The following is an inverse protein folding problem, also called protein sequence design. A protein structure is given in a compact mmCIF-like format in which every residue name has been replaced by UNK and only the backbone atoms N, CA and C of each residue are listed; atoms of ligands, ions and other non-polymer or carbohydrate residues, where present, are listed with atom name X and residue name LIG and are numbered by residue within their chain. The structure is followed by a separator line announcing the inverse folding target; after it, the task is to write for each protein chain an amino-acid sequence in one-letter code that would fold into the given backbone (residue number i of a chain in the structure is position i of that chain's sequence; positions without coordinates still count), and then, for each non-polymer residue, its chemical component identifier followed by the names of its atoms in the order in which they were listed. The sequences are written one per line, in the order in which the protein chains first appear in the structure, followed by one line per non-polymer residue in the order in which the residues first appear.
data_IF_225835807901
#
_entry.id   IF_225835807901
#
_cell.length_a   1.000
_cell.length_b   1.000
_cell.length_c   1.000
_cell.angle_alpha   90.00
_cell.angle_beta   90.00
_cell.angle_gamma   90.00
#
_symmetry.space_group_name_H-M   'P 1'
#
loop_
_entity.id
_entity.type
_entity.pdbx_description
1 polymer ?
#
# COMPACT_ATOMS: atom_id res chain seq x y z
N UNK A 1 16.02 -46.17 5.22
CA UNK A 1 16.02 -44.76 5.68
C UNK A 1 14.72 -44.30 5.08
N UNK A 2 13.29 -44.47 5.08
CA UNK A 2 12.39 -43.77 4.20
C UNK A 2 12.44 -42.01 4.38
N UNK A 3 11.97 -41.74 3.61
CA UNK A 3 12.23 -39.76 3.76
C UNK A 3 10.45 -39.93 4.73
N UNK A 4 11.12 -39.25 5.47
CA UNK A 4 9.71 -38.59 6.23
C UNK A 4 9.05 -37.34 5.38
N UNK A 5 8.85 -37.66 3.80
CA UNK A 5 8.09 -36.99 3.29
C UNK A 5 6.71 -36.16 4.00
N UNK A 6 6.86 -35.01 4.50
CA UNK A 6 5.76 -34.05 5.22
C UNK A 6 4.72 -33.91 4.06
N UNK A 7 3.71 -34.90 4.78
CA UNK A 7 2.28 -34.47 3.43
C UNK A 7 2.16 -32.64 3.38
N UNK A 8 1.81 -32.05 2.40
CA UNK A 8 2.06 -30.96 2.63
C UNK A 8 3.03 -30.01 2.96
N UNK A 9 4.49 -30.35 2.94
CA UNK A 9 5.40 -29.45 2.54
C UNK A 9 4.96 -27.76 1.49
N UNK A 10 4.79 -26.72 1.80
CA UNK A 10 4.91 -26.14 1.39
C UNK A 10 5.96 -25.96 -0.31
N UNK A 11 5.48 -25.41 -1.21
CA UNK A 11 6.44 -25.08 -2.63
C UNK A 11 7.80 -24.04 -2.58
N UNK A 12 6.69 -23.27 -1.50
CA UNK A 12 7.29 -21.99 -1.30
C UNK A 12 8.61 -21.83 -0.44
N UNK A 13 9.94 -21.45 -1.05
CA UNK A 13 11.31 -21.00 -0.59
C UNK A 13 10.86 -20.26 0.95
N UNK A 14 9.97 -19.07 1.02
CA UNK A 14 9.92 -18.23 2.13
C UNK A 14 9.53 -19.47 3.57
N UNK A 15 8.91 -20.54 3.39
CA UNK A 15 8.16 -21.23 4.27
C UNK A 15 6.62 -21.21 4.04
N UNK A 16 6.16 -21.37 4.87
CA UNK A 16 4.32 -22.56 5.31
C UNK A 16 3.82 -20.78 4.50
N UNK A 17 2.57 -21.37 3.46
CA UNK A 17 1.30 -20.23 3.06
C UNK A 17 0.97 -19.28 4.13
N UNK A 18 0.66 -20.39 5.57
CA UNK A 18 0.32 -19.71 6.75
C UNK A 18 1.01 -18.61 7.65
N UNK A 19 2.40 -18.48 7.46
CA UNK A 19 3.16 -17.67 7.64
C UNK A 19 3.50 -16.61 7.21
N UNK A 20 2.85 -16.76 5.70
CA UNK A 20 2.79 -15.39 4.52
C UNK A 20 1.88 -14.75 5.21
N UNK A 21 0.62 -15.54 5.44
CA UNK A 21 -0.91 -14.75 5.73
C UNK A 21 -0.43 -14.18 7.14
N UNK A 22 -0.19 -14.72 8.06
CA UNK A 22 -0.01 -14.41 9.28
C UNK A 22 1.10 -13.28 9.16
N UNK A 23 1.98 -12.61 8.29
CA UNK A 23 2.75 -11.46 8.24
C UNK A 23 1.90 -10.49 7.63
N UNK A 24 1.36 -10.86 6.54
CA UNK A 24 0.12 -9.88 5.75
C UNK A 24 -0.66 -9.30 6.79
N UNK A 25 -1.41 -10.38 7.47
CA UNK A 25 -2.34 -9.89 8.55
C UNK A 25 -1.53 -9.32 9.77
N UNK A 26 0.27 -9.08 10.17
CA UNK A 26 0.40 -8.36 11.14
C UNK A 26 0.77 -7.27 10.67
N UNK A 27 0.86 -6.94 9.37
CA UNK A 27 1.16 -5.72 8.44
C UNK A 27 -0.28 -4.76 8.58
N UNK A 28 -1.90 -5.44 8.16
CA UNK A 28 -2.35 -4.64 8.37
C UNK A 28 -3.36 -4.79 9.47
N UNK A 29 -2.57 -4.86 10.82
CA UNK A 29 -3.01 -4.98 11.91
C UNK A 29 -2.29 -3.43 12.50
N UNK A 30 -1.09 -3.57 12.03
CA UNK A 30 -0.20 -2.38 12.23
C UNK A 30 -0.75 -0.78 12.00
N UNK A 31 -1.14 -1.33 10.75
CA UNK A 31 -1.47 0.01 9.76
C UNK A 31 -3.25 0.20 10.39
N UNK A 32 -4.36 -0.69 10.77
CA UNK A 32 -4.96 0.02 11.27
C UNK A 32 -4.93 0.52 12.76
N UNK A 33 -3.86 -0.26 13.43
CA UNK A 33 -3.62 0.62 14.57
C UNK A 33 -2.86 1.96 14.79
N UNK A 34 -2.37 2.02 13.90
CA UNK A 34 -1.80 3.30 13.56
C UNK A 34 -2.38 4.47 12.90
N UNK A 35 -3.38 4.00 11.99
CA UNK A 35 -4.41 5.41 11.49
C UNK A 35 -5.79 5.28 11.99
N UNK A 36 -6.21 5.82 12.64
CA UNK A 36 -7.46 5.82 13.54
C UNK A 36 -8.77 5.77 12.27
N UNK A 37 -8.62 6.63 10.87
CA UNK A 37 -9.42 6.82 10.06
C UNK A 37 -9.62 6.15 9.41
N UNK A 38 -8.47 5.26 8.96
CA UNK A 38 -8.22 3.99 8.10
C UNK A 38 -9.30 2.76 8.49
N UNK A 39 -8.74 2.96 10.03
CA UNK A 39 -9.36 1.56 10.55
C UNK A 39 -11.10 1.77 10.60
N UNK A 40 -11.40 3.09 11.05
CA UNK A 40 -12.90 3.58 10.36
C UNK A 40 -13.82 3.19 9.74
N UNK A 41 -13.24 3.71 8.54
CA UNK A 41 -13.38 3.36 7.21
C UNK A 41 -13.33 1.77 7.06
N UNK A 42 -12.22 0.67 7.53
CA UNK A 42 -11.94 -0.27 7.00
C UNK A 42 -13.33 -1.05 8.23
N UNK A 43 -13.86 -1.02 9.26
CA UNK A 43 -14.64 -1.45 9.95
C UNK A 43 -16.29 -0.81 9.26
N UNK A 44 -16.35 0.08 9.10
CA UNK A 44 -18.10 0.58 7.92
C UNK A 44 -17.50 0.09 6.79
N UNK A 45 -16.50 -0.68 6.14
CA UNK A 45 -16.67 -0.96 5.05
C UNK A 45 -17.05 -2.66 5.34
N UNK A 46 -16.15 -3.36 6.30
CA UNK A 46 -17.31 -4.78 6.94
C UNK A 46 -18.44 -4.58 7.09
N UNK A 47 -18.91 -3.91 7.72
CA UNK A 47 -20.39 -3.61 8.05
C UNK A 47 -21.17 -3.80 6.97
N UNK A 48 -20.54 -2.87 6.40
CA UNK A 48 -21.93 -2.84 4.84
C UNK A 48 -21.91 -4.48 3.65
N UNK A 49 -20.41 -5.25 4.24
CA UNK A 49 -20.25 -6.31 3.17
C UNK A 49 -20.12 -7.70 3.94
N UNK A 50 -21.10 -7.90 4.83
CA UNK A 50 -20.87 -9.00 5.95
C UNK A 50 -19.50 -9.17 6.03
N UNK A 51 -18.60 -8.97 6.39
CA UNK A 51 -17.38 -9.46 6.53
C UNK A 51 -16.49 -9.90 5.11
N UNK A 52 -17.46 -9.86 3.97
CA UNK A 52 -16.72 -10.25 2.33
C UNK A 52 -15.62 -9.24 1.76
N UNK A 53 -14.86 -8.64 2.73
CA UNK A 53 -13.99 -7.66 2.34
C UNK A 53 -13.03 -8.69 1.65
N UNK A 54 -12.34 -7.63 0.64
CA UNK A 54 -11.47 -7.83 -0.29
C UNK A 54 -10.31 -6.79 -0.92
N UNK A 55 -8.74 -7.81 -0.67
CA UNK A 55 -7.84 -6.31 -1.01
C UNK A 55 -7.62 -6.36 -2.37
N UNK A 56 -7.48 -5.38 -3.26
CA UNK A 56 -7.04 -4.86 -4.70
C UNK A 56 -5.38 -5.29 -4.44
N UNK A 57 -4.43 -4.57 -3.30
CA UNK A 57 -3.29 -3.92 -2.76
C UNK A 57 -2.70 -3.42 -1.68
N UNK A 58 -1.63 -3.72 -1.19
CA UNK A 58 -0.84 -3.16 -0.61
C UNK A 58 -0.36 -2.22 -0.87
N UNK A 59 -0.01 -0.69 -0.17
CA UNK A 59 1.18 0.41 -0.80
C UNK A 59 2.38 0.24 0.18
N UNK A 60 3.44 0.74 -0.02
CA UNK A 60 4.61 0.88 0.76
C UNK A 60 5.61 1.87 0.25
N UNK A 61 6.17 2.91 0.87
CA UNK A 61 7.30 3.98 0.74
C UNK A 61 8.43 3.16 1.11
N UNK A 62 9.66 3.40 0.51
CA UNK A 62 10.80 3.52 0.72
C UNK A 62 12.08 4.21 0.65
N UNK A 63 13.31 4.33 1.13
CA UNK A 63 14.42 4.97 0.34
C UNK A 63 15.21 4.59 -0.34
N UNK A 64 15.30 4.79 -1.63
CA UNK A 64 16.76 3.83 -2.69
C UNK A 64 17.85 4.80 -2.42
N UNK A 65 18.76 3.87 -1.16
CA UNK A 65 19.98 3.90 -0.47
C UNK A 65 20.34 3.17 0.33
N UNK A 66 21.03 2.85 0.05
CA UNK A 66 22.25 1.52 0.94
C UNK A 66 21.25 0.70 1.33
N UNK A 67 20.64 0.31 0.76
CA UNK A 67 19.66 -1.42 0.91
C UNK A 67 18.30 -1.14 1.65
N UNK A 68 18.01 0.18 1.72
CA UNK A 68 16.50 0.35 2.18
C UNK A 68 15.57 0.41 1.32
N UNK A 69 15.98 0.37 -0.01
CA UNK A 69 14.90 0.18 -1.36
C UNK A 69 13.83 -0.99 -1.58
N UNK A 70 13.43 -0.91 -2.21
CA UNK A 70 12.08 -1.67 -3.23
C UNK A 70 12.72 -3.04 -2.77
N UNK A 71 14.18 -3.71 -2.55
CA UNK A 71 14.71 -4.83 -2.60
C UNK A 71 14.25 -5.27 -0.93
N UNK A 72 14.28 -4.59 -0.01
CA UNK A 72 14.02 -4.66 1.65
C UNK A 72 12.71 -5.07 2.12
N UNK A 73 12.01 -5.21 1.02
CA UNK A 73 10.40 -5.43 1.45
C UNK A 73 10.62 -6.84 0.05
N UNK A 74 10.11 -6.87 -1.16
CA UNK A 74 10.04 -7.21 -2.20
C UNK A 74 10.84 -9.07 -1.90
N UNK A 75 11.48 -8.60 -1.83
CA UNK A 75 12.31 -9.92 -2.07
C UNK A 75 11.84 -11.21 -0.99
N UNK A 76 10.98 -10.89 0.44
CA UNK A 76 10.41 -11.57 1.00
C UNK A 76 9.06 -12.34 0.27
N UNK A 77 8.31 -11.43 -0.16
CA UNK A 77 6.95 -11.81 -0.51
C UNK A 77 7.51 -12.76 -2.34
N UNK A 78 8.79 -12.43 -2.94
CA UNK A 78 9.22 -13.23 -3.92
C UNK A 78 9.32 -14.27 -3.69
N UNK A 79 9.97 -14.83 -2.38
CA UNK A 79 10.06 -16.33 -1.92
C UNK A 79 8.98 -17.08 -1.63
N UNK A 80 7.98 -16.29 -1.58
CA UNK A 80 6.38 -16.71 -1.41
C UNK A 80 5.58 -16.45 -2.44
N UNK A 81 6.40 -16.64 -3.65
CA UNK A 81 5.77 -16.97 -5.13
C UNK A 81 5.07 -15.72 -6.18
N UNK A 82 5.23 -14.47 -5.06
CA UNK A 82 4.93 -13.32 -5.83
C UNK A 82 5.56 -13.05 -6.93
N UNK A 83 4.72 -12.53 -8.02
CA UNK A 83 5.77 -11.97 -9.20
C UNK A 83 5.88 -10.97 -9.37
N UNK A 84 7.09 -10.24 -10.21
CA UNK A 84 6.78 -8.92 -10.59
C UNK A 84 5.98 -8.62 -11.97
N UNK A 85 4.98 -7.97 -11.53
CA UNK A 85 3.89 -7.55 -13.05
C UNK A 85 4.37 -6.41 -13.37
N UNK A 86 5.11 -4.91 -12.97
CA UNK A 86 5.73 -4.14 -13.74
C UNK A 86 5.97 -3.12 -13.13
N UNK A 87 6.46 -2.25 -13.72
CA UNK A 87 7.59 -0.73 -12.93
C UNK A 87 6.34 0.60 -13.72
N UNK A 88 7.01 1.33 -12.71
CA UNK A 88 6.48 2.85 -13.06
C UNK A 88 8.01 3.96 -12.80
N UNK A 89 7.72 4.32 -13.81
CA UNK A 89 8.72 5.60 -13.05
C UNK A 89 7.97 6.95 -12.92
N UNK A 90 8.28 7.66 -11.86
CA UNK A 90 7.80 9.43 -11.46
C UNK A 90 8.92 10.00 -11.71
N UNK A 91 9.21 10.66 -12.70
CA UNK A 91 10.75 11.59 -13.05
C UNK A 91 10.56 12.56 -11.80
N UNK A 92 9.37 13.62 -12.28
CA UNK A 92 8.75 14.50 -11.39
C UNK A 92 9.05 14.61 -9.95
N UNK A 93 8.38 13.16 -9.52
CA UNK A 93 8.17 13.01 -7.97
C UNK A 93 9.92 12.44 -7.51
N UNK A 94 10.93 12.21 -8.71
CA UNK A 94 12.35 10.94 -8.33
C UNK A 94 11.42 10.26 -7.33
N UNK A 95 10.83 9.34 -8.00
CA UNK A 95 10.31 7.68 -7.14
C UNK A 95 10.48 6.94 -8.31
N UNK A 96 10.35 6.12 -8.39
CA UNK A 96 10.28 4.50 -8.65
C UNK A 96 9.10 3.80 -8.02
N UNK A 97 8.16 2.75 -8.62
CA UNK A 97 7.23 1.66 -8.08
C UNK A 97 7.42 0.51 -8.75
N UNK A 98 7.49 -0.57 -8.28
CA UNK A 98 7.55 -1.87 -8.45
C UNK A 98 6.44 -2.50 -7.86
N UNK A 99 5.22 -3.00 -8.80
CA UNK A 99 4.40 -4.16 -7.96
C UNK A 99 3.95 -5.02 -8.04
N UNK A 100 3.94 -6.10 -7.48
CA UNK A 100 3.98 -7.66 -7.66
C UNK A 100 2.55 -8.35 -7.81
N UNK A 101 2.35 -9.38 -8.66
CA UNK A 101 1.30 -10.11 -8.67
C UNK A 101 1.44 -10.94 -7.72
N UNK A 102 0.19 -11.35 -6.60
CA UNK A 102 0.60 -12.39 -5.65
C UNK A 102 0.14 -13.91 -6.57
N UNK A 103 0.62 -14.77 -5.67
CA UNK A 103 0.86 -16.61 -6.08
C UNK A 103 -0.74 -17.13 -6.30
N UNK A 104 -1.12 -17.53 -6.88
CA UNK A 104 -2.48 -19.01 -7.12
C UNK A 104 -2.51 -19.63 -5.71
N UNK A 105 -2.66 -18.83 -4.61
CA UNK A 105 -3.48 -19.44 -3.19
C UNK A 105 -4.51 -19.03 -3.13
N UNK A 106 -5.43 -20.56 -2.44
CA UNK A 106 -6.88 -20.50 -2.25
C UNK A 106 -6.28 -21.24 -0.14
N UNK A 107 -6.71 -20.08 0.52
CA UNK A 107 -6.90 -20.58 1.97
C UNK A 107 -7.91 -20.33 2.71
N UNK A 108 -8.76 -21.47 2.60
CA UNK A 108 -9.87 -21.06 3.61
C UNK A 108 -9.83 -20.80 5.20
N UNK A 109 -10.34 -19.38 4.99
CA UNK A 109 -10.34 -19.22 6.54
C UNK A 109 -11.28 -17.75 7.18
N UNK A 110 -11.48 -17.00 7.77
CA UNK A 110 -11.67 -15.25 8.20
C UNK A 110 -10.39 -15.25 8.80
N UNK A 111 -9.55 -14.24 7.69
CA UNK A 111 -8.49 -13.72 8.60
C UNK A 111 -8.52 -12.23 7.56
N UNK A 112 -9.37 -11.46 8.25
CA UNK A 112 -9.64 -10.32 8.10
C UNK A 112 -9.40 -9.57 6.53
N UNK A 113 -10.37 -10.64 5.46
CA UNK A 113 -10.48 -9.96 4.37
C UNK A 113 -9.57 -11.21 3.27
N UNK A 114 -8.12 -11.04 3.93
CA UNK A 114 -7.01 -12.04 2.88
C UNK A 114 -7.38 -13.76 2.88
N UNK A 115 -8.65 -14.03 3.22
CA UNK A 115 -8.66 -15.43 2.64
C UNK A 115 -10.33 -15.14 2.02
N UNK A 116 -11.04 -13.81 1.05
CA UNK A 116 -11.67 -13.65 0.96
C UNK A 116 -11.61 -13.80 -0.78
N UNK A 117 -10.53 -13.91 -1.18
CA UNK A 117 -10.25 -13.49 -2.51
C UNK A 117 -8.79 -14.40 -3.04
N UNK A 118 -7.88 -13.80 -3.98
CA UNK A 118 -6.70 -13.85 -3.98
C UNK A 118 -6.32 -12.77 -2.95
N UNK A 119 -4.82 -12.88 -2.68
CA UNK A 119 -3.80 -12.31 -2.08
C UNK A 119 -4.11 -11.31 -2.31
N UNK A 120 -4.18 -9.62 -1.61
CA UNK A 120 -3.52 -8.35 -2.24
C UNK A 120 -2.22 -8.30 -3.53
N UNK A 121 -2.18 -8.10 -4.56
CA UNK A 121 -1.30 -7.02 -4.97
C UNK A 121 -0.25 -6.16 -4.16
N UNK A 122 1.67 -6.62 -4.05
CA UNK A 122 1.83 -5.54 -2.94
C UNK A 122 2.64 -4.30 -4.06
N UNK A 123 2.40 -3.27 -3.63
CA UNK A 123 3.34 -1.84 -4.62
C UNK A 123 4.14 -1.59 -3.45
N UNK A 124 5.34 -1.19 -4.21
CA UNK A 124 6.55 -0.86 -3.32
C UNK A 124 6.71 0.30 -4.40
N UNK A 125 7.06 1.57 -3.41
CA UNK A 125 7.74 2.54 -4.23
C UNK A 125 9.24 2.97 -3.66
N UNK A 126 9.56 3.48 -4.03
CA UNK A 126 11.34 3.86 -3.70
C UNK A 126 11.42 5.16 -4.38
N UNK A 127 11.87 6.02 -3.37
CA UNK A 127 12.48 7.66 -4.09
C UNK A 127 13.77 7.55 -4.04
N UNK A 128 14.27 8.10 -5.42
CA UNK A 128 15.47 7.43 -5.73
C UNK A 128 16.71 9.22 -5.16
N UNK A 129 16.89 8.34 -3.82
CA UNK A 129 17.45 9.90 -3.00
C UNK A 129 19.07 10.27 -3.27
N UNK A 130 19.39 9.53 -4.52
CA UNK A 130 21.20 10.19 -5.42
C UNK A 130 20.25 11.25 -6.65
N UNK A 131 18.81 11.93 -6.60
CA UNK A 131 18.79 12.56 -7.29
C UNK A 131 17.95 13.55 -6.42
N UNK A 132 18.12 13.88 -4.84
CA UNK A 132 17.61 15.05 -4.08
C UNK A 132 18.72 16.12 -4.03
N UNK A 133 18.41 16.93 -3.31
CA UNK A 133 19.88 18.29 -2.93
C UNK A 133 20.81 17.09 -1.75
N UNK A 134 22.30 17.54 -1.60
CA UNK A 134 23.15 17.15 -1.15
C UNK A 134 22.85 16.90 0.27
N UNK A 135 21.96 18.33 0.69
CA UNK A 135 21.28 18.44 1.93
C UNK A 135 20.14 17.56 3.00
N UNK A 136 19.07 17.06 1.61
CA UNK A 136 18.50 15.76 1.60
C UNK A 136 18.75 14.54 1.75
N UNK A 137 19.95 14.54 0.93
CA UNK A 137 20.88 12.99 0.91
C UNK A 137 21.71 12.93 2.43
N UNK A 138 22.13 14.00 2.75
CA UNK A 138 22.89 14.04 4.14
C UNK A 138 21.81 14.06 5.28
N UNK A 139 20.83 14.58 5.09
CA UNK A 139 19.93 13.71 5.98
C UNK A 139 19.48 12.83 6.41
N UNK A 140 18.67 12.14 5.02
CA UNK A 140 18.38 11.21 4.72
C UNK A 140 19.61 9.86 5.37
N UNK A 141 20.80 9.78 4.75
CA UNK A 141 21.98 9.38 5.22
C UNK A 141 22.30 8.84 7.20
N UNK A 142 22.06 10.46 7.75
CA UNK A 142 22.12 10.27 9.19
C UNK A 142 21.56 8.95 9.83
N UNK A 143 20.22 9.10 9.42
CA UNK A 143 19.52 8.30 10.18
C UNK A 143 19.61 6.54 9.94
N UNK A 144 20.56 6.11 8.61
CA UNK A 144 20.21 4.82 7.94
C UNK A 144 21.66 4.23 8.43
N UNK A 145 21.33 2.84 8.63
CA UNK A 145 22.46 2.39 9.11
C UNK A 145 22.94 1.44 8.22
N UNK A 146 24.40 0.60 7.70
CA UNK A 146 24.38 0.11 6.64
C UNK A 146 24.08 -1.42 7.08
N UNK A 147 23.40 -1.97 6.13
CA UNK A 147 22.45 -3.15 6.44
C UNK A 147 21.01 -3.15 6.72
N UNK A 148 20.79 -1.77 7.58
CA UNK A 148 19.51 -1.78 8.78
C UNK A 148 18.24 -2.18 7.58
N UNK A 149 18.06 -1.96 6.41
CA UNK A 149 16.78 -2.59 5.19
C UNK A 149 16.47 -3.75 5.52
N UNK A 150 17.18 -5.44 6.37
CA UNK A 150 16.85 -6.46 5.97
C UNK A 150 16.09 -6.35 7.11
N UNK A 151 15.84 -5.45 8.08
CA UNK A 151 14.93 -5.56 9.20
C UNK A 151 13.39 -4.64 8.42
N UNK A 152 13.36 -4.49 7.01
CA UNK A 152 11.95 -4.06 6.62
C UNK A 152 10.56 -5.07 6.87
N UNK A 153 10.88 -5.86 6.73
CA UNK A 153 9.30 -6.69 7.20
C UNK A 153 8.81 -6.84 8.99
N UNK A 154 9.86 -6.97 9.44
CA UNK A 154 9.80 -6.92 10.78
C UNK A 154 9.38 -5.42 11.64
N UNK A 155 10.05 -4.30 10.60
CA UNK A 155 9.85 -3.02 10.73
C UNK A 155 8.08 -2.92 10.72
N UNK A 156 7.72 -3.58 9.68
CA UNK A 156 6.09 -3.22 8.76
C UNK A 156 5.18 -3.81 9.65
N UNK A 157 5.66 -4.84 10.10
CA UNK A 157 4.81 -5.90 11.26
C UNK A 157 4.88 -5.55 12.70
N UNK A 158 6.24 -5.03 13.08
CA UNK A 158 5.66 -4.49 14.49
C UNK A 158 5.29 -2.73 14.74
N UNK A 159 5.14 -1.90 13.15
CA UNK A 159 5.17 -0.39 13.28
C UNK A 159 6.29 0.27 13.96
N UNK A 160 7.44 -0.07 13.85
CA UNK A 160 8.38 0.60 14.23
C UNK A 160 9.24 1.12 13.26
N UNK A 161 10.18 2.11 13.31
CA UNK A 161 11.32 2.45 12.50
C UNK A 161 12.57 1.38 13.01
N UNK A 162 13.34 1.87 11.95
CA UNK A 162 14.94 0.67 12.40
C UNK A 162 15.91 2.06 12.03
N UNK A 163 15.51 3.13 12.18
CA UNK A 163 16.60 3.93 12.71
C UNK A 163 15.79 5.11 13.60
N UNK A 164 16.42 6.12 14.34
CA UNK A 164 16.19 6.96 15.39
C UNK A 164 15.44 7.37 15.44
N UNK A 165 14.70 7.99 16.14
CA UNK A 165 13.20 9.19 16.31
C UNK A 165 13.88 10.47 15.15
N UNK A 166 13.07 10.87 14.35
CA UNK A 166 13.52 12.03 13.63
C UNK A 166 13.46 13.18 14.41
N UNK A 167 14.12 14.60 14.13
CA UNK A 167 13.91 15.76 14.42
C UNK A 167 13.33 16.60 13.78
N UNK A 168 12.10 17.32 14.40
CA UNK A 168 11.26 18.54 13.81
C UNK A 168 12.09 18.85 12.43
N UNK A 169 13.10 19.60 12.91
CA UNK A 169 14.37 20.33 12.00
C UNK A 169 14.41 19.72 10.46
N UNK A 170 14.74 18.02 10.69
CA UNK A 170 15.17 17.36 9.60
C UNK A 170 14.19 16.84 8.89
N UNK A 171 12.93 16.51 9.50
CA UNK A 171 11.67 16.27 8.53
C UNK A 171 11.19 17.49 8.02
N UNK A 172 11.31 18.63 8.80
CA UNK A 172 10.89 19.93 8.05
C UNK A 172 11.92 20.44 7.04
N UNK A 173 13.36 20.28 6.89
CA UNK A 173 13.75 20.63 5.40
C UNK A 173 13.55 19.28 4.58
N UNK A 174 13.88 18.30 4.59
CA UNK A 174 13.10 16.84 3.82
C UNK A 174 11.62 17.55 3.56
N UNK A 175 10.71 17.86 4.20
CA UNK A 175 9.45 18.56 3.52
C UNK A 175 9.49 19.30 2.78
N UNK A 176 10.42 20.58 2.46
CA UNK A 176 10.60 21.74 1.54
C UNK A 176 10.60 20.65 0.48
N UNK A 177 11.50 19.92 -0.07
CA UNK A 177 11.72 19.40 -0.86
C UNK A 177 11.18 18.01 -1.77
N UNK A 178 11.00 17.35 -0.79
CA UNK A 178 10.21 16.00 -1.34
C UNK A 178 9.38 15.59 -0.20
N UNK A 179 7.97 16.05 -0.58
CA UNK A 179 7.24 15.33 0.96
C UNK A 179 7.13 13.65 1.11
N UNK A 180 7.35 13.03 -0.06
CA UNK A 180 7.67 11.79 -0.13
C UNK A 180 8.20 10.87 0.72
N UNK A 181 9.96 11.78 0.85
CA UNK A 181 10.89 11.71 1.76
C UNK A 181 10.60 12.09 3.25
N UNK A 182 9.88 13.20 3.65
CA UNK A 182 9.35 13.26 5.06
C UNK A 182 8.65 12.15 5.47
N UNK A 183 7.93 12.22 4.76
CA UNK A 183 6.74 10.59 5.32
C UNK A 183 7.25 9.83 5.35
N UNK A 184 7.89 8.96 4.98
CA UNK A 184 9.08 8.33 4.40
C UNK A 184 9.92 8.05 5.98
N UNK A 185 10.34 9.44 6.06
CA UNK A 185 11.45 9.48 7.42
C UNK A 185 11.10 9.24 8.73
N UNK A 186 9.29 9.02 9.09
CA UNK A 186 8.29 9.36 10.01
C UNK A 186 7.83 8.40 10.43
N UNK A 187 7.59 7.29 8.81
CA UNK A 187 6.48 6.31 8.50
C UNK A 187 7.62 4.96 8.99
N UNK A 188 8.77 4.70 8.06
CA UNK A 188 9.55 3.70 8.20
C UNK A 188 8.71 2.84 6.95
N UNK A 189 8.34 1.54 7.38
CA UNK A 189 8.06 1.02 6.47
C UNK A 189 6.77 0.47 6.57
N UNK A 190 6.30 1.21 7.48
CA UNK A 190 4.74 1.59 7.75
C UNK A 190 3.47 1.39 6.31
N UNK A 191 2.57 0.26 5.95
CA UNK A 191 2.01 0.41 5.00
C UNK A 191 1.42 1.80 4.73
N UNK A 192 1.25 2.51 3.59
CA UNK A 192 1.24 3.41 3.34
C UNK A 192 -0.42 3.53 2.88
N UNK A 193 -0.92 2.67 2.35
CA UNK A 193 -2.57 2.44 2.18
C UNK A 193 -2.49 1.26 1.87
N UNK A 194 -4.00 0.77 2.00
CA UNK A 194 -5.15 -0.14 1.62
C UNK A 194 -5.88 0.22 0.85
N UNK A 195 -6.04 -0.72 -0.41
CA UNK A 195 -6.90 -0.61 -1.31
C UNK A 195 -7.93 -1.80 -1.40
N UNK A 196 -9.36 -1.59 -1.20
CA UNK A 196 -10.15 -2.21 -1.50
C UNK A 196 -10.74 -2.49 -2.66
N UNK A 197 -10.80 -3.95 -2.97
CA UNK A 197 -11.00 -4.36 -4.34
C UNK A 197 -12.82 -4.52 -4.35
N UNK A 198 -13.30 -3.04 -4.83
CA UNK A 198 -14.51 -2.81 -4.89
C UNK A 198 -15.45 -4.15 -6.08
N UNK A 199 -14.90 -4.75 -7.08
CA UNK A 199 -15.40 -5.20 -7.73
C UNK A 199 -15.95 -6.56 -7.11
N UNK A 200 -15.33 -6.91 -5.64
CA UNK A 200 -15.57 -8.01 -4.89
C UNK A 200 -16.80 -7.88 -3.89
N UNK A 201 -16.71 -6.60 -3.65
CA UNK A 201 -17.92 -6.35 -2.65
C UNK A 201 -19.47 -6.58 -3.24
N UNK A 202 -19.88 -6.94 -2.27
CA UNK A 202 -21.53 -6.99 -2.66
C UNK A 202 -22.42 -5.27 -2.52
N UNK A 203 -23.47 -6.00 -2.56
CA UNK A 203 -24.59 -4.96 -2.85
C UNK A 203 -24.19 -3.52 -3.28
N UNK A 204 -24.21 -2.33 -2.57
CA UNK A 204 -24.12 -1.08 -2.94
C UNK A 204 -22.94 -0.81 -3.27
N UNK A 205 -21.55 -1.39 -2.33
CA UNK A 205 -20.29 -1.45 -2.60
C UNK A 205 -19.69 -2.05 -4.07
N UNK A 206 -20.53 -2.67 -4.62
CA UNK A 206 -19.97 -3.30 -5.57
C UNK A 206 -19.35 -1.95 -6.92
N UNK A 207 -20.16 -1.21 -6.56
CA UNK A 207 -19.72 0.01 -7.62
C UNK A 207 -18.66 1.07 -6.97
N UNK A 208 -18.22 1.70 -7.56
CA UNK A 208 -16.75 2.59 -7.24
C UNK A 208 -17.87 3.85 -7.14
N UNK A 209 -18.85 3.80 -7.44
CA UNK A 209 -19.83 5.10 -7.70
C UNK A 209 -20.20 5.35 -6.34
N UNK A 210 -21.34 4.94 -6.50
CA UNK A 210 -21.99 3.81 -5.07
C UNK A 210 -20.87 4.61 -3.58
N UNK A 211 -19.96 3.73 -4.04
CA UNK A 211 -18.93 3.92 -2.77
C UNK A 211 -18.18 5.18 -2.89
N UNK A 212 -18.02 6.30 -3.62
CA UNK A 212 -17.49 7.79 -3.48
C UNK A 212 -18.78 8.36 -2.85
N UNK A 213 -19.55 8.32 -3.65
CA UNK A 213 -21.24 9.07 -2.90
C UNK A 213 -21.42 8.74 -1.55
N UNK A 214 -21.18 7.42 -1.14
CA UNK A 214 -21.65 7.25 -0.07
C UNK A 214 -20.48 7.92 1.07
N UNK A 215 -18.79 7.50 0.98
CA UNK A 215 -17.92 8.70 1.79
C UNK A 215 -17.70 10.10 1.59
N UNK A 216 -18.89 10.62 0.59
CA UNK A 216 -18.81 11.98 0.71
C UNK A 216 -20.36 12.26 1.52
N UNK A 217 -21.21 10.95 1.66
CA UNK A 217 -22.55 11.37 2.75
C UNK A 217 -21.92 11.05 3.89
N UNK A 218 -20.81 10.54 4.64
CA UNK A 218 -20.29 10.17 5.94
C UNK A 218 -18.96 11.32 6.09
N UNK A 219 -19.28 12.44 5.02
CA UNK A 219 -18.12 13.49 5.26
C UNK A 219 -16.79 13.05 5.31
N UNK A 220 -16.32 12.06 4.92
CA UNK A 220 -14.56 11.71 4.61
C UNK A 220 -14.03 12.75 3.56
N UNK A 221 -13.17 12.98 3.65
CA UNK A 221 -12.43 13.61 2.52
C UNK A 221 -11.61 13.15 1.73
N UNK A 222 -12.32 13.30 0.49
CA UNK A 222 -12.09 12.63 -0.90
C UNK A 222 -10.67 13.40 -1.61
N UNK A 223 -9.92 12.35 -2.44
CA UNK A 223 -8.43 13.27 -2.90
C UNK A 223 -9.28 13.82 -4.30
N UNK A 224 -9.22 15.04 -4.44
CA UNK A 224 -9.63 15.43 -5.41
C UNK A 224 -8.58 15.91 -6.32
N UNK A 225 -7.24 15.63 -6.27
CA UNK A 225 -6.44 15.83 -7.17
C UNK A 225 -6.51 14.96 -8.16
N UNK A 226 -6.68 15.71 -9.62
CA UNK A 226 -6.85 14.68 -10.87
C UNK A 226 -8.42 14.39 -11.15
N UNK A 227 -9.47 14.74 -10.81
CA UNK A 227 -10.26 14.38 -10.10
C UNK A 227 -10.93 13.39 -9.06
N UNK A 228 -12.03 13.45 -8.04
CA UNK A 228 -12.08 12.40 -7.73
C UNK A 228 -12.02 10.75 -8.02
N UNK A 229 -13.23 10.61 -9.01
CA UNK A 229 -12.50 8.97 -9.78
C UNK A 229 -11.72 9.46 -10.38
N UNK A 230 -10.30 8.73 -10.44
CA UNK A 230 -9.67 8.89 -11.41
C UNK A 230 -9.75 7.57 -12.51
N UNK A 231 -10.08 7.53 -13.52
CA UNK A 231 -10.01 6.96 -14.74
C UNK A 231 -9.03 6.43 -15.22
N UNK A 232 -8.18 5.30 -15.62
CA UNK A 232 -6.95 4.51 -16.78
C UNK A 232 -7.51 5.16 -17.94
N UNK A 233 -7.07 5.04 -18.73
CA UNK A 233 -7.15 5.63 -20.57
C UNK A 233 -7.15 4.78 -21.08
N UNK A 234 -7.69 3.38 -20.52
CA UNK A 234 -8.53 2.41 -21.28
C UNK A 234 -9.76 2.57 -20.80
N UNK A 235 -10.21 3.08 -19.69
CA UNK A 235 -11.12 3.26 -18.64
C UNK A 235 -11.32 1.75 -17.87
N UNK A 236 -11.22 0.74 -17.78
CA UNK A 236 -10.61 -0.62 -17.14
C UNK A 236 -10.45 -0.34 -15.82
N UNK A 237 -9.58 0.42 -15.30
CA UNK A 237 -8.71 0.96 -13.87
C UNK A 237 -9.72 1.57 -13.21
N UNK A 238 -10.35 2.18 -12.43
CA UNK A 238 -11.49 2.75 -11.86
C UNK A 238 -10.64 3.14 -10.19
N UNK A 239 -10.13 4.32 -9.55
CA UNK A 239 -9.58 4.47 -8.26
C UNK A 239 -10.41 5.54 -7.52
N UNK A 240 -10.06 5.51 -6.33
CA UNK A 240 -10.77 6.66 -5.29
C UNK A 240 -9.87 6.76 -4.06
N UNK A 241 -9.58 7.55 -3.66
CA UNK A 241 -8.86 7.27 -2.40
C UNK A 241 -9.31 9.04 -1.51
N UNK A 242 -8.87 7.91 -0.01
CA UNK A 242 -9.43 9.17 0.72
C UNK A 242 -8.23 10.17 0.92
N UNK A 243 -8.51 11.79 1.47
CA UNK A 243 -6.83 12.12 1.82
C UNK A 243 -6.91 11.34 3.06
N UNK A 244 -5.22 11.37 3.35
CA UNK A 244 -4.81 11.07 5.05
C UNK A 244 -5.40 11.89 5.76
N UNK A 245 -5.41 11.48 6.73
CA UNK A 245 -5.94 12.14 8.31
C UNK A 245 -4.71 12.66 8.34
N UNK A 246 -4.89 13.67 9.33
CA UNK A 246 -3.49 14.43 9.99
C UNK A 246 -3.62 13.99 11.60
N UNK A 247 -2.46 13.45 12.28
CA UNK A 247 -2.37 13.03 13.36
C UNK A 247 -1.11 13.53 13.79
N UNK A 248 -0.87 13.60 15.35
CA UNK A 248 0.10 14.62 16.01
C UNK A 248 1.32 13.57 15.61
N UNK A 249 2.61 14.07 15.64
CA UNK A 249 4.06 12.95 15.27
C UNK A 249 5.18 14.08 16.61
N UNK A 250 5.30 13.51 17.67
CA UNK A 250 6.33 13.93 18.68
C UNK A 250 7.59 13.76 18.07
N UNK A 251 8.51 14.72 18.14
CA UNK A 251 9.76 14.29 17.19
C UNK A 251 11.05 13.92 18.56
N UNK A 252 12.01 13.84 18.18
CA UNK A 252 13.07 13.68 19.07
C UNK A 252 13.47 14.82 19.53
N UNK A 253 13.78 16.15 19.14
CA UNK A 253 13.76 17.51 19.96
C UNK A 253 12.67 18.00 21.06
N UNK A 254 11.73 16.85 21.06
CA UNK A 254 10.23 17.01 21.83
C UNK A 254 9.67 18.17 21.63
N UNK A 255 9.66 18.56 19.89
CA UNK A 255 8.37 19.03 19.46
C UNK A 255 7.12 18.54 18.85
N UNK A 256 6.37 18.71 19.03
CA UNK A 256 4.71 18.04 18.34
C UNK A 256 4.98 18.29 17.28
N UNK A 257 4.41 17.83 15.98
CA UNK A 257 3.85 18.28 14.80
C UNK A 257 2.74 17.88 14.18
N UNK A 258 1.69 18.28 13.64
CA UNK A 258 0.52 17.38 13.15
C UNK A 258 0.69 16.90 11.24
N UNK A 259 1.20 15.78 11.17
CA UNK A 259 1.18 15.65 9.87
C UNK A 259 0.34 14.52 8.92
N UNK A 260 0.76 14.25 7.80
CA UNK A 260 -0.21 12.79 7.28
C UNK A 260 0.26 11.89 7.30
N UNK A 261 -1.00 10.78 8.30
CA UNK A 261 -0.57 9.67 8.35
C UNK A 261 -0.66 8.48 6.77
N UNK A 262 -1.17 6.96 7.15
CA UNK A 262 -1.77 6.43 5.71
C UNK A 262 -3.62 6.97 5.54
N UNK A 263 -3.68 6.56 4.24
CA UNK A 263 -4.61 6.73 3.79
C UNK A 263 -5.56 5.12 3.39
N UNK A 264 -6.90 5.16 2.93
CA UNK A 264 -7.76 4.15 2.20
C UNK A 264 -7.99 4.07 0.70
N UNK A 265 -7.92 3.45 0.05
CA UNK A 265 -8.14 3.42 -1.00
C UNK A 265 -9.40 2.31 -1.72
N UNK A 266 -9.74 2.61 -2.90
CA UNK A 266 -10.90 1.97 -3.27
C UNK A 266 -10.40 1.50 -4.84
N UNK A 267 -10.35 0.36 -5.03
CA UNK A 267 -10.20 0.06 -6.83
C UNK A 267 -11.46 -0.58 -7.01
N UNK A 268 -11.59 -0.37 -8.69
CA UNK A 268 -12.56 -0.92 -9.29
C UNK A 268 -11.96 -1.39 -10.71
N UNK A 269 -11.76 -2.67 -10.71
CA UNK A 269 -11.04 -3.39 -12.39
C UNK A 269 -12.20 -3.85 -12.64
N UNK A 270 -12.25 -3.33 -14.06
CA UNK A 270 -13.56 -3.97 -15.35
C UNK A 270 -12.90 -5.18 -15.94
N UNK A 271 -14.05 -5.43 -16.53
CA UNK A 271 -13.46 -7.09 -17.24
C UNK A 271 -13.59 -6.62 -18.65
N UNK A 272 -12.10 -7.43 -19.02
CA UNK A 272 -11.24 -7.06 -20.31
C UNK A 272 -12.31 -7.55 -21.35
N UNK A 273 -12.27 -6.56 -22.60
CA UNK A 273 -13.27 -6.75 -23.57
C UNK A 273 -13.63 -8.08 -24.45
N UNK A 274 -12.23 -8.65 -24.18
CA UNK A 274 -12.67 -10.11 -25.03
C UNK A 274 -13.61 -11.57 -23.61
N UNK A 275 -13.85 -10.76 -22.51
CA UNK A 275 -14.52 -11.04 -21.53
C UNK A 275 -15.80 -10.65 -21.49
N UNK A 276 -16.03 -10.03 -22.00
CA UNK A 276 -17.26 -8.92 -21.73
C UNK A 276 -18.72 -9.94 -21.69
N UNK A 277 -18.75 -11.20 -22.63
CA UNK A 277 -20.00 -11.85 -22.62
C UNK A 277 -19.99 -12.77 -21.98
N UNK A 278 -18.67 -13.15 -20.82
CA UNK A 278 -18.63 -14.18 -19.71
C UNK A 278 -20.14 -13.98 -19.14
N UNK A 279 -20.51 -15.23 -18.97
CA UNK A 279 -21.20 -14.98 -17.56
C UNK A 279 -21.02 -14.45 -16.41
N UNK A 280 -21.44 -13.69 -15.63
CA UNK A 280 -21.36 -12.94 -14.34
C UNK A 280 -20.47 -14.26 -13.24
N UNK A 281 -20.93 -15.28 -13.39
CA UNK A 281 -20.81 -16.35 -12.48
C UNK A 281 -19.19 -17.30 -12.72
N UNK A 282 -18.85 -16.78 -13.48
CA UNK A 282 -17.66 -17.58 -14.70
C UNK A 282 -16.50 -16.38 -14.47
N UNK A 283 -17.11 -14.92 -14.41
CA UNK A 283 -15.63 -13.86 -13.78
C UNK A 283 -15.09 -14.57 -13.06
N UNK A 284 -13.39 -13.97 -12.99
CA UNK A 284 -12.66 -14.10 -12.12
C UNK A 284 -11.60 -13.31 -12.48
N UNK A 285 -10.80 -12.81 -11.13
CA UNK A 285 -9.92 -11.62 -11.23
C UNK A 285 -8.82 -11.62 -12.35
N UNK A 286 -8.38 -12.69 -13.33
CA UNK A 286 -7.59 -12.82 -14.65
C UNK A 286 -8.26 -12.11 -15.60
N UNK A 287 -10.18 -12.03 -15.70
CA UNK A 287 -10.49 -11.78 -16.52
C UNK A 287 -10.71 -10.33 -16.46
N UNK A 288 -9.82 -9.64 -15.28
CA UNK A 288 -10.44 -8.29 -15.39
C UNK A 288 -8.86 -7.35 -15.86
N UNK A 289 -9.01 -6.12 -15.87
CA UNK A 289 -7.96 -5.05 -15.85
C UNK A 289 -6.83 -5.38 -14.75
N UNK A 290 -5.65 -5.82 -14.98
CA UNK A 290 -4.15 -5.83 -14.54
C UNK A 290 -3.28 -5.13 -14.38
N UNK A 291 -2.42 -4.64 -13.10
CA UNK A 291 -1.38 -3.70 -13.11
C UNK A 291 -1.94 -1.73 -12.90
N UNK A 292 -1.57 -1.23 -12.71
CA UNK A 292 -1.16 -0.32 -12.25
C UNK A 292 -1.24 1.11 -13.30
N UNK A 293 -2.14 2.13 -13.66
CA UNK A 293 -1.69 3.25 -14.47
C UNK A 293 -1.20 4.08 -14.11
N UNK A 294 0.00 5.12 -14.54
CA UNK A 294 0.78 5.96 -14.07
C UNK A 294 0.25 7.30 -13.70
N UNK A 295 -0.49 7.99 -14.79
CA UNK A 295 -1.46 8.91 -14.57
C UNK A 295 -2.40 8.89 -13.13
N UNK A 296 -2.71 7.87 -13.15
CA UNK A 296 -3.84 7.88 -11.79
C UNK A 296 -2.80 7.38 -10.40
N UNK A 297 -2.00 6.81 -10.42
CA UNK A 297 -1.31 6.90 -9.17
C UNK A 297 -0.37 7.87 -8.84
N UNK A 298 0.23 8.71 -10.05
CA UNK A 298 0.85 10.09 -9.57
C UNK A 298 -0.26 11.04 -9.33
N UNK A 299 -1.88 11.06 -9.32
CA UNK A 299 -2.84 11.53 -8.25
C UNK A 299 -2.73 11.05 -7.03
N UNK A 300 -3.33 9.70 -6.93
CA UNK A 300 -3.34 8.93 -5.61
C UNK A 300 -2.40 9.41 -4.68
N UNK A 301 -0.85 9.30 -5.53
CA UNK A 301 0.10 10.02 -4.01
C UNK A 301 0.38 11.22 -3.28
N UNK A 302 -0.58 12.04 -4.09
CA UNK A 302 -1.34 13.11 -3.46
C UNK A 302 -1.49 13.18 -1.73
N UNK A 303 -2.48 11.70 -2.15
CA UNK A 303 -3.48 11.56 -0.58
C UNK A 303 -2.94 11.75 0.44
N UNK A 304 -1.18 11.54 0.55
CA UNK A 304 -0.63 12.44 1.97
C UNK A 304 0.49 13.25 1.73
N UNK A 305 -0.28 14.47 1.10
CA UNK A 305 0.37 15.74 0.49
C UNK A 305 0.15 16.77 1.94
N UNK A 306 0.79 17.32 2.82
CA UNK A 306 0.98 18.39 4.10
C UNK A 306 1.03 19.65 3.35
N UNK A 307 1.25 20.25 2.33
CA UNK A 307 1.11 21.28 1.50
C UNK A 307 0.33 21.64 0.74
N UNK A 308 -0.70 22.76 0.79
CA UNK A 308 -1.79 23.19 0.10
C UNK A 308 -0.72 23.39 -1.26
N UNK A 309 -1.29 23.17 -2.40
CA UNK A 309 -0.73 23.72 -3.67
C UNK A 309 -1.02 25.58 -3.56
N UNK A 310 0.12 25.79 -4.05
CA UNK A 310 -0.07 27.29 -4.48
C UNK A 310 -0.38 27.53 -6.18
#
# INVERSE_FOLDING_TARGET
MGSLDLPNASSFKGGSETFLLDVLESILKTYLRKNPMAKTVWELVQSVDNEKISYDHFFFRTFKVDGYGIDSLSNFFMDYGYKIGGKLDFPKKKVRVLWLSPPDLHVPGYRHGLGNGPLPRLVFAELLVDKLSSESQDIIRKYLKPQGGKQAILSSTLGSLIWEKPTSTDFNQLAKESEYAAWTLIHGYTMNHLAFAVHRLKHRFSDIKCVQEYLEEQEFELNKDGGVLKVSQDGLLLQVSLMSEKLPVEFADGVTETTTASYIEFVQRLILPEFKDLPCDEIREFHRREGLEQASAYHIMESTRFTAQV
#
